data_IF_366311949866
#
_entry.id   IF_366311949866
#
_cell.length_a   1.000
_cell.length_b   1.000
_cell.length_c   1.000
_cell.angle_alpha   90.00
_cell.angle_beta   90.00
_cell.angle_gamma   90.00
#
_symmetry.space_group_name_H-M   'P 1'
#
loop_
_entity.id
_entity.type
_entity.pdbx_description
1 polymer ?
#
# COMPACT_ATOMS: atom_id res chain seq x y z
N UNK A 1 -5.67 -9.41 -50.63
CA UNK A 1 -5.26 -8.71 -49.74
C UNK A 1 -5.73 -9.14 -48.44
N UNK A 2 -4.46 -9.80 -47.63
CA UNK A 2 -4.89 -9.56 -46.06
C UNK A 2 -4.28 -8.61 -45.70
N UNK A 3 -5.45 -7.89 -44.83
CA UNK A 3 -5.41 -6.74 -44.27
C UNK A 3 -3.90 -6.95 -43.27
N UNK A 4 -3.23 -5.59 -43.36
CA UNK A 4 -1.64 -6.30 -42.12
C UNK A 4 -2.20 -5.47 -41.10
N UNK A 5 -3.63 -4.66 -41.18
CA UNK A 5 -3.75 -3.87 -39.50
C UNK A 5 -4.23 -5.11 -38.48
N UNK A 6 -5.52 -5.96 -39.28
CA UNK A 6 -6.01 -6.90 -38.23
C UNK A 6 -4.77 -7.90 -37.65
N UNK A 7 -3.45 -8.24 -38.08
CA UNK A 7 -2.39 -8.80 -37.28
C UNK A 7 -2.00 -8.10 -36.43
N UNK A 8 -1.79 -6.76 -36.31
CA UNK A 8 -1.22 -5.68 -35.21
C UNK A 8 -2.20 -5.63 -33.81
N UNK A 9 -3.68 -6.14 -34.18
CA UNK A 9 -4.96 -6.27 -33.08
C UNK A 9 -4.31 -7.64 -32.32
N UNK A 10 -4.05 -8.63 -32.75
CA UNK A 10 -3.49 -9.57 -32.39
C UNK A 10 -2.57 -9.70 -31.40
N UNK A 11 -1.16 -8.86 -31.92
CA UNK A 11 -0.08 -9.01 -30.93
C UNK A 11 0.40 -8.05 -30.05
N UNK A 12 -0.34 -7.31 -30.32
CA UNK A 12 -0.21 -6.07 -29.02
C UNK A 12 -0.61 -6.13 -27.48
N UNK A 13 0.07 -5.56 -27.22
CA UNK A 13 -0.24 -5.29 -25.66
C UNK A 13 -1.69 -5.21 -24.57
N UNK A 14 -1.63 -5.89 -24.19
CA UNK A 14 -3.23 -6.41 -23.63
C UNK A 14 -3.67 -5.44 -22.02
N UNK A 15 -4.65 -5.14 -21.73
CA UNK A 15 -4.82 -4.43 -20.35
C UNK A 15 -4.12 -5.84 -19.63
N UNK A 16 -3.59 -5.72 -18.29
CA UNK A 16 -3.47 -6.66 -17.23
C UNK A 16 -4.91 -6.75 -16.92
N UNK A 17 -5.23 -8.25 -16.63
CA UNK A 17 -6.45 -8.30 -15.66
C UNK A 17 -6.63 -8.34 -14.17
N UNK A 18 -5.83 -8.54 -13.40
CA UNK A 18 -5.92 -7.97 -12.11
C UNK A 18 -6.15 -6.28 -11.94
N UNK A 19 -5.59 -5.95 -13.02
CA UNK A 19 -5.44 -4.29 -12.98
C UNK A 19 -6.81 -3.88 -13.27
N UNK A 20 -7.19 -4.58 -14.38
CA UNK A 20 -8.95 -4.47 -14.86
C UNK A 20 -9.80 -4.66 -13.62
N UNK A 21 -9.32 -5.80 -13.10
CA UNK A 21 -10.71 -6.55 -12.10
C UNK A 21 -10.71 -5.55 -10.71
N UNK A 22 -9.49 -4.92 -10.28
CA UNK A 22 -9.74 -3.74 -9.71
C UNK A 22 -10.23 -2.33 -9.65
N UNK A 23 -10.36 -1.89 -10.62
CA UNK A 23 -10.45 -0.62 -11.44
C UNK A 23 -12.30 -0.57 -11.78
N UNK A 24 -12.89 -1.94 -12.04
CA UNK A 24 -13.86 -1.71 -12.43
C UNK A 24 -14.39 -2.22 -11.04
N UNK A 25 -13.90 -3.17 -9.62
CA UNK A 25 -14.78 -3.36 -8.59
C UNK A 25 -14.70 -1.72 -8.01
N UNK A 26 -13.83 -1.18 -7.81
CA UNK A 26 -13.16 0.34 -7.43
C UNK A 26 -14.48 1.14 -7.89
N UNK A 27 -14.54 1.09 -9.29
CA UNK A 27 -15.80 2.07 -10.00
C UNK A 27 -17.34 0.99 -9.38
N UNK A 28 -17.43 0.17 -9.38
CA UNK A 28 -18.70 -0.43 -8.91
C UNK A 28 -18.90 0.04 -7.26
N UNK A 29 -18.24 -0.07 -6.99
CA UNK A 29 -17.86 0.26 -5.04
C UNK A 29 -18.47 1.61 -5.26
N UNK A 30 -17.79 2.32 -6.16
CA UNK A 30 -17.97 3.76 -6.27
C UNK A 30 -19.24 4.47 -5.77
N UNK A 31 -20.04 3.88 -6.81
CA UNK A 31 -21.51 3.67 -7.33
C UNK A 31 -22.36 3.39 -6.31
N UNK A 32 -22.40 2.49 -5.52
CA UNK A 32 -23.08 1.38 -4.69
C UNK A 32 -23.49 2.03 -3.40
N UNK A 33 -21.70 2.55 -2.98
CA UNK A 33 -21.91 2.74 -1.54
C UNK A 33 -23.13 4.12 -0.93
N UNK A 34 -23.52 4.05 -0.39
CA UNK A 34 -24.16 5.47 0.44
C UNK A 34 -23.34 6.31 1.10
N UNK A 35 -22.27 5.93 1.53
CA UNK A 35 -20.73 6.60 2.30
C UNK A 35 -20.43 7.65 1.24
N UNK A 36 -20.56 8.55 1.27
CA UNK A 36 -19.83 9.69 0.07
C UNK A 36 -18.52 9.60 0.30
N UNK A 37 -17.59 9.71 1.27
CA UNK A 37 -16.31 9.51 1.63
C UNK A 37 -15.34 8.73 1.13
N UNK A 38 -15.86 6.93 1.29
CA UNK A 38 -15.63 5.98 1.06
C UNK A 38 -16.25 5.92 -0.71
N UNK A 39 -17.07 6.55 -1.23
CA UNK A 39 -17.71 6.73 -2.87
C UNK A 39 -16.48 7.66 -3.86
N UNK A 40 -16.22 8.68 -2.89
CA UNK A 40 -14.92 9.71 -3.36
C UNK A 40 -13.51 9.09 -3.61
N UNK A 41 -13.45 8.03 -2.31
CA UNK A 41 -11.78 7.31 -2.72
C UNK A 41 -11.56 6.02 -3.57
N UNK A 42 -12.73 5.36 -3.18
CA UNK A 42 -12.83 4.02 -4.54
C UNK A 42 -13.12 4.79 -6.22
N UNK A 43 -13.27 5.78 -6.19
CA UNK A 43 -13.71 6.24 -7.83
C UNK A 43 -11.97 7.14 -7.91
N UNK A 44 -11.61 8.00 -6.70
CA UNK A 44 -10.13 8.29 -7.24
C UNK A 44 -9.27 6.64 -7.40
N UNK A 45 -9.58 5.77 -6.70
CA UNK A 45 -8.78 4.18 -7.10
C UNK A 45 -9.00 3.91 -8.14
N UNK A 46 -9.93 4.19 -8.65
CA UNK A 46 -10.47 3.74 -9.87
C UNK A 46 -9.90 4.37 -11.23
N UNK A 47 -9.45 5.50 -10.74
CA UNK A 47 -9.19 6.38 -11.83
C UNK A 47 -7.66 6.49 -12.33
N UNK A 48 -7.09 6.00 -11.02
CA UNK A 48 -5.45 5.83 -10.82
C UNK A 48 -5.50 4.38 -11.74
N UNK A 49 -6.32 3.53 -11.46
CA UNK A 49 -5.93 1.98 -11.81
C UNK A 49 -6.33 2.31 -13.11
N UNK A 50 -7.30 2.95 -14.09
CA UNK A 50 -7.42 2.67 -15.20
C UNK A 50 -6.42 3.84 -16.08
N UNK A 51 -5.45 4.81 -15.41
CA UNK A 51 -4.63 5.56 -15.52
C UNK A 51 -3.33 4.37 -15.71
N UNK A 52 -3.21 3.46 -14.79
CA UNK A 52 -2.09 2.62 -14.68
C UNK A 52 -2.40 1.53 -15.89
N UNK A 53 -3.10 1.05 -16.18
CA UNK A 53 -3.61 0.17 -17.08
C UNK A 53 -3.20 0.59 -18.28
N UNK A 54 -3.58 2.29 -18.68
CA UNK A 54 -2.48 3.27 -19.94
C UNK A 54 -1.24 2.96 -19.73
N UNK A 55 -0.27 3.08 -18.21
CA UNK A 55 0.69 3.25 -18.21
C UNK A 55 1.08 1.79 -18.67
N UNK A 56 1.18 0.78 -18.71
CA UNK A 56 1.04 -0.67 -19.01
C UNK A 56 1.00 -0.68 -20.07
N UNK A 57 -0.20 -0.57 -20.65
CA UNK A 57 -0.25 -0.82 -22.25
C UNK A 57 0.15 0.00 -23.03
N UNK A 58 1.16 0.92 -22.53
CA UNK A 58 1.85 1.97 -23.31
C UNK A 58 1.19 3.12 -24.06
N UNK A 59 2.05 3.81 -25.32
CA UNK A 59 1.10 4.77 -26.03
C UNK A 59 1.61 4.37 -27.24
N UNK A 60 0.87 4.74 -28.39
CA UNK A 60 1.10 4.49 -29.92
C UNK A 60 1.85 5.84 -30.67
N UNK A 61 2.50 5.33 -31.82
CA UNK A 61 3.20 6.93 -32.15
C UNK A 61 2.38 8.16 -32.35
N UNK A 62 0.89 8.45 -32.11
CA UNK A 62 0.07 9.21 -32.63
C UNK A 62 -0.45 10.22 -30.90
N UNK A 63 0.56 8.84 -29.70
CA UNK A 63 -0.13 9.24 -28.23
C UNK A 63 -1.06 8.53 -28.25
N UNK A 64 -2.18 7.89 -28.73
CA UNK A 64 -2.95 6.86 -27.80
C UNK A 64 -2.39 6.11 -27.59
N UNK A 65 -3.37 5.28 -26.42
CA UNK A 65 -3.90 3.47 -26.53
C UNK A 65 -3.88 2.69 -27.06
N UNK A 66 -3.19 2.21 -27.67
CA UNK A 66 -3.30 0.75 -28.40
C UNK A 66 -4.89 0.22 -28.43
N UNK A 67 -5.41 -0.10 -29.51
CA UNK A 67 -7.04 -0.71 -29.65
C UNK A 67 -6.81 -2.10 -28.84
N UNK A 68 -5.64 -2.77 -28.81
CA UNK A 68 -5.66 -4.26 -28.32
C UNK A 68 -5.67 -3.74 -26.94
N UNK A 69 -5.39 -2.87 -26.28
CA UNK A 69 -5.51 -2.67 -24.77
C UNK A 69 -6.85 -2.24 -24.23
N UNK A 70 -8.17 -2.12 -25.52
CA UNK A 70 -9.44 -1.93 -25.46
C UNK A 70 -10.00 -2.43 -24.11
N UNK A 71 -10.41 -1.89 -22.59
CA UNK A 71 -11.23 -2.56 -21.78
C UNK A 71 -12.65 -3.18 -22.50
N UNK A 72 -12.85 -4.12 -21.91
CA UNK A 72 -14.30 -4.67 -22.64
C UNK A 72 -15.24 -3.68 -21.24
N UNK A 73 -16.36 -3.52 -21.92
CA UNK A 73 -17.66 -3.66 -21.03
C UNK A 73 -18.45 -4.47 -21.06
N UNK A 74 -18.01 -5.52 -21.78
CA UNK A 74 -19.26 -6.56 -22.10
C UNK A 74 -18.75 -7.67 -20.22
N UNK A 75 -19.44 -7.83 -19.09
CA UNK A 75 -19.45 -7.90 -17.88
C UNK A 75 -18.31 -7.67 -17.25
N UNK A 76 -18.33 -6.22 -16.49
CA UNK A 76 -17.30 -5.96 -15.58
C UNK A 76 -17.41 -6.36 -14.18
N UNK A 77 -16.50 -6.20 -13.51
CA UNK A 77 -16.61 -6.52 -12.23
C UNK A 77 -17.70 -5.66 -11.41
N UNK A 78 -18.53 -6.59 -10.38
CA UNK A 78 -19.21 -6.18 -9.74
C UNK A 78 -18.24 -5.35 -8.91
N UNK A 79 -19.40 -5.12 -7.42
CA UNK A 79 -18.84 -4.41 -5.84
C UNK A 79 -18.00 -5.17 -5.23
N UNK A 80 -17.23 -5.03 -4.77
CA UNK A 80 -16.79 -5.26 -3.24
C UNK A 80 -18.16 -6.20 -2.42
N UNK A 81 -17.74 -6.73 -1.71
CA UNK A 81 -19.01 -6.90 -0.73
C UNK A 81 -18.84 -6.14 0.58
N UNK A 82 -17.24 -5.83 0.74
CA UNK A 82 -16.79 -4.52 2.36
C UNK A 82 -15.71 -4.15 1.83
N UNK A 83 -15.94 -3.40 2.10
CA UNK A 83 -14.02 -2.29 2.01
C UNK A 83 -13.21 -3.34 2.73
N UNK A 84 -13.41 -4.06 3.59
CA UNK A 84 -12.60 -5.36 4.14
C UNK A 84 -12.14 -6.07 2.77
N UNK A 85 -12.93 -6.80 1.74
CA UNK A 85 -13.21 -7.58 0.96
C UNK A 85 -12.56 -6.88 -0.11
N UNK A 86 -12.18 -5.26 -0.28
CA UNK A 86 -11.74 -4.99 -1.21
C UNK A 86 -10.27 -4.54 -0.99
N UNK A 87 -10.05 -4.38 0.36
CA UNK A 87 -8.57 -4.82 0.53
C UNK A 87 -7.99 -5.55 0.36
N UNK A 88 -8.48 -7.36 0.80
CA UNK A 88 -8.48 -8.31 0.59
C UNK A 88 -8.06 -8.85 -1.26
N UNK A 89 -8.85 -7.90 -1.80
CA UNK A 89 -8.92 -8.32 -3.29
C UNK A 89 -7.15 -7.38 -3.78
N UNK A 90 -7.18 -6.84 -3.52
CA UNK A 90 -5.97 -5.42 -3.81
C UNK A 90 -4.39 -6.62 -3.34
N UNK A 91 -4.32 -7.02 -2.23
CA UNK A 91 -3.78 -8.13 -1.43
C UNK A 91 -3.66 -9.00 -2.51
N UNK A 92 -4.92 -10.03 -3.01
CA UNK A 92 -4.40 -11.08 -3.50
C UNK A 92 -3.71 -10.71 -5.37
N UNK A 93 -4.36 -9.61 -5.66
CA UNK A 93 -4.01 -9.41 -7.15
C UNK A 93 -2.93 -8.48 -7.18
N UNK A 94 -1.92 -8.10 -6.19
CA UNK A 94 -0.79 -7.80 -5.99
C UNK A 94 -0.01 -8.09 -6.87
N UNK A 95 0.37 -10.13 -6.36
CA UNK A 95 1.05 -10.89 -7.34
C UNK A 95 0.57 -10.85 -9.04
N UNK A 96 -0.23 -10.61 -9.20
CA UNK A 96 -0.76 -11.28 -10.83
C UNK A 96 -0.73 -9.86 -11.22
N UNK A 97 -0.44 -8.39 -10.36
CA UNK A 97 0.23 -7.40 -11.32
C UNK A 97 1.26 -7.16 -11.64
N UNK A 98 1.79 -6.31 -12.83
CA UNK A 98 3.24 -6.06 -13.05
C UNK A 98 3.40 -5.67 -11.75
N UNK A 99 5.39 -5.59 -11.76
CA UNK A 99 5.94 -5.64 -10.39
C UNK A 99 5.79 -3.93 -10.23
N UNK A 100 5.71 -2.95 -11.52
CA UNK A 100 5.94 -1.28 -11.24
C UNK A 100 4.46 -1.27 -10.51
N UNK A 101 3.83 -2.13 -10.66
CA UNK A 101 2.13 -1.59 -10.42
C UNK A 101 1.84 -2.10 -9.04
N UNK A 102 2.86 -2.70 -8.25
CA UNK A 102 2.16 -2.86 -6.86
C UNK A 102 1.97 -2.03 -6.23
N UNK A 103 3.16 -0.90 -6.45
CA UNK A 103 3.11 0.06 -4.95
C UNK A 103 1.51 0.80 -5.07
N UNK A 104 1.44 0.86 -6.57
CA UNK A 104 -0.23 1.62 -6.25
C UNK A 104 -1.11 0.79 -5.45
N UNK A 105 -1.14 -1.04 -5.83
CA UNK A 105 -2.10 -1.31 -5.40
C UNK A 105 -1.83 -1.29 -3.85
N UNK A 106 -0.91 -1.36 -3.13
CA UNK A 106 -0.53 -1.60 -2.08
C UNK A 106 -0.99 -0.02 -1.38
N UNK A 107 -0.75 1.38 -2.04
CA UNK A 107 -1.00 2.37 -1.03
C UNK A 107 -2.71 2.51 -0.95
N UNK A 108 -3.21 2.26 -2.52
CA UNK A 108 -5.34 2.03 -2.16
C UNK A 108 -5.51 0.97 -1.31
N UNK A 109 -4.79 0.03 -1.05
CA UNK A 109 -4.86 -1.03 0.56
C UNK A 109 -4.82 -0.74 1.82
N UNK A 110 -4.20 0.59 1.66
CA UNK A 110 -3.52 1.53 2.92
C UNK A 110 -4.61 2.02 3.31
N UNK A 111 -4.94 2.85 1.88
CA UNK A 111 -5.71 4.16 2.17
C UNK A 111 -7.94 3.29 2.70
N UNK A 112 -7.53 2.08 2.50
CA UNK A 112 -8.96 1.03 2.61
C UNK A 112 -9.23 0.43 4.20
N UNK A 113 -7.89 0.19 4.57
CA UNK A 113 -7.19 -0.79 5.26
C UNK A 113 -7.85 -0.22 6.67
N UNK A 114 -8.87 -0.76 7.43
CA UNK A 114 -9.12 -0.15 9.17
C UNK A 114 -8.89 -1.98 9.81
N UNK A 115 -9.03 -1.59 11.04
CA UNK A 115 -9.11 -2.69 12.34
C UNK A 115 -7.33 -3.12 12.25
N UNK A 116 -7.40 -4.71 12.54
CA UNK A 116 -6.31 -4.89 12.85
C UNK A 116 -5.92 -6.29 11.59
N UNK A 117 -4.88 -6.94 11.30
CA UNK A 117 -4.40 -7.97 10.46
C UNK A 117 -3.97 -9.10 11.54
N UNK A 118 -3.97 -10.13 11.50
CA UNK A 118 -2.98 -10.87 12.14
C UNK A 118 -1.83 -11.33 11.94
N UNK A 119 -0.43 -11.28 12.90
CA UNK A 119 0.58 -11.54 12.18
C UNK A 119 0.71 -13.12 11.57
N UNK A 120 1.67 -12.95 10.88
CA UNK A 120 2.09 -14.90 10.24
C UNK A 120 2.39 -15.43 11.61
N UNK A 121 1.35 -16.71 11.38
CA UNK A 121 1.56 -17.38 12.70
C UNK A 121 3.33 -18.41 12.54
N UNK A 122 3.24 -18.40 11.19
CA UNK A 122 4.76 -19.53 11.07
C UNK A 122 5.81 -18.62 10.62
N UNK A 123 6.67 -17.18 10.93
CA UNK A 123 7.12 -16.57 10.06
C UNK A 123 8.16 -17.29 9.25
N UNK A 124 8.57 -16.76 8.10
CA UNK A 124 10.14 -17.39 7.57
C UNK A 124 10.94 -16.66 7.88
N UNK A 125 12.37 -16.89 7.72
CA UNK A 125 13.41 -16.19 8.45
C UNK A 125 13.57 -14.58 7.65
N UNK A 126 12.98 -14.38 6.65
CA UNK A 126 13.06 -13.20 5.87
C UNK A 126 12.03 -11.93 6.45
N UNK A 127 10.68 -12.74 6.78
CA UNK A 127 9.50 -11.99 7.87
C UNK A 127 10.86 -11.21 9.24
N UNK A 128 10.97 -12.40 9.42
CA UNK A 128 11.57 -12.11 10.86
C UNK A 128 13.12 -11.13 10.83
N UNK A 129 13.84 -11.18 9.71
CA UNK A 129 14.59 -10.04 9.36
C UNK A 129 14.28 -8.72 9.13
N UNK A 130 13.14 -8.55 8.19
CA UNK A 130 12.30 -7.38 7.97
C UNK A 130 11.92 -6.89 9.33
N UNK A 131 10.88 -7.91 10.13
CA UNK A 131 10.72 -7.22 11.64
C UNK A 131 11.14 -6.54 12.25
N UNK A 132 12.83 -7.57 12.59
CA UNK A 132 13.76 -6.98 13.38
C UNK A 132 14.16 -5.57 12.71
N UNK A 133 14.04 -5.01 11.52
CA UNK A 133 14.20 -4.15 10.99
C UNK A 133 13.12 -3.00 10.99
N UNK A 134 12.28 -3.37 11.12
CA UNK A 134 11.32 -2.64 11.61
C UNK A 134 11.27 -2.09 12.87
N UNK A 135 11.34 -2.85 13.71
CA UNK A 135 11.52 -2.99 15.30
C UNK A 135 12.25 -1.53 15.57
N UNK A 136 13.40 -1.66 14.96
CA UNK A 136 15.32 -1.09 15.25
C UNK A 136 14.29 0.44 14.75
N UNK A 137 13.44 0.59 13.87
CA UNK A 137 13.33 1.76 13.01
C UNK A 137 12.39 2.62 13.69
N UNK A 138 11.32 1.69 14.45
CA UNK A 138 10.16 2.25 15.48
C UNK A 138 10.49 2.52 16.51
N UNK A 139 11.49 2.22 17.13
CA UNK A 139 12.47 2.80 18.44
C UNK A 139 13.32 3.90 18.37
N UNK A 140 13.65 3.99 17.26
CA UNK A 140 14.21 5.49 16.53
C UNK A 140 13.13 6.34 15.98
N UNK A 141 11.85 5.62 15.48
CA UNK A 141 10.25 6.35 15.63
C UNK A 141 10.16 7.33 16.98
N UNK A 142 9.99 6.25 17.88
CA UNK A 142 9.47 6.78 18.96
C UNK A 142 10.39 7.73 19.42
N UNK A 143 11.87 7.26 19.83
CA UNK A 143 12.34 8.75 20.17
C UNK A 143 12.30 9.66 19.66
N UNK A 144 12.28 10.10 18.00
CA UNK A 144 12.24 11.11 17.57
C UNK A 144 10.76 11.90 17.76
N UNK A 145 9.92 11.38 17.88
CA UNK A 145 8.88 11.77 18.63
C UNK A 145 8.77 12.65 20.21
N UNK A 146 9.09 11.69 20.57
CA UNK A 146 9.46 12.55 22.26
C UNK A 146 10.55 13.87 22.39
N UNK A 147 11.71 13.53 21.35
CA UNK A 147 12.00 14.82 21.05
C UNK A 147 11.58 15.81 20.37
N UNK A 148 10.45 15.82 19.38
CA UNK A 148 9.72 16.35 18.85
C UNK A 148 8.56 17.23 20.21
N UNK A 149 7.77 16.25 20.95
CA UNK A 149 6.93 16.55 21.65
C UNK A 149 7.60 17.37 22.79
N UNK A 150 9.00 17.15 23.24
CA UNK A 150 9.56 17.96 24.21
C UNK A 150 9.98 19.55 23.49
N UNK A 151 10.07 19.67 22.36
CA UNK A 151 9.97 21.05 21.62
C UNK A 151 8.68 21.88 21.63
N UNK A 152 7.54 21.14 21.63
CA UNK A 152 5.94 21.60 21.30
C UNK A 152 5.65 20.88 19.96
N UNK A 153 5.83 19.65 19.69
CA UNK A 153 4.96 18.85 18.39
C UNK A 153 3.81 18.28 19.37
N UNK A 154 2.55 18.22 18.49
CA UNK A 154 1.72 17.13 18.99
C UNK A 154 1.78 15.89 18.37
N UNK A 155 2.50 15.38 18.97
CA UNK A 155 2.87 13.11 18.48
C UNK A 155 1.53 12.33 19.26
N UNK A 156 1.26 11.19 18.25
CA UNK A 156 0.83 10.20 18.80
C UNK A 156 1.56 8.84 18.73
N UNK A 157 2.12 8.42 19.88
CA UNK A 157 3.22 7.55 19.68
C UNK A 157 2.61 6.26 20.50
N UNK A 158 1.31 5.83 20.46
CA UNK A 158 0.45 4.91 20.90
C UNK A 158 0.53 3.67 20.05
N UNK A 159 0.18 4.65 18.54
CA UNK A 159 0.10 3.81 17.53
C UNK A 159 1.34 2.70 16.99
N UNK A 160 2.79 4.23 17.50
CA UNK A 160 4.13 3.31 17.17
C UNK A 160 4.79 2.00 18.33
N UNK A 161 3.94 2.73 19.28
CA UNK A 161 4.20 1.71 20.93
C UNK A 161 3.27 0.49 20.76
N UNK A 162 2.48 0.40 20.34
CA UNK A 162 1.31 -1.00 20.18
C UNK A 162 2.35 -1.65 18.93
N UNK A 163 2.99 -0.61 17.89
CA UNK A 163 3.43 -1.40 16.45
C UNK A 163 4.85 -2.33 17.09
N UNK A 164 5.63 -1.62 17.79
CA UNK A 164 6.74 -2.65 18.85
C UNK A 164 6.12 -3.18 19.32
N UNK A 165 5.21 -3.29 20.37
CA UNK A 165 4.66 -4.66 20.75
C UNK A 165 4.41 -5.83 20.04
N UNK A 166 3.95 -5.74 18.78
CA UNK A 166 3.14 -6.75 18.13
C UNK A 166 4.48 -7.46 17.42
N UNK A 167 5.78 -6.22 16.82
CA UNK A 167 6.98 -6.84 16.43
C UNK A 167 7.48 -7.70 17.36
N UNK A 168 7.82 -7.18 18.68
CA UNK A 168 8.14 -7.74 19.87
C UNK A 168 8.01 -9.13 20.18
N UNK A 169 6.77 -9.38 20.09
CA UNK A 169 6.45 -10.83 20.04
C UNK A 169 6.12 -11.19 19.41
N UNK A 170 6.25 -10.62 18.11
CA UNK A 170 6.51 -11.84 17.20
C UNK A 170 7.86 -12.45 17.12
N UNK A 171 9.11 -11.33 17.38
CA UNK A 171 10.40 -12.11 17.62
C UNK A 171 10.93 -12.71 18.46
N UNK A 172 9.90 -12.44 19.77
CA UNK A 172 9.97 -13.38 21.01
C UNK A 172 11.56 -12.65 22.05
N UNK A 173 12.17 -13.97 21.99
CA UNK A 173 13.43 -13.81 22.79
C UNK A 173 14.55 -13.05 21.52
N UNK A 174 14.35 -13.32 20.37
CA UNK A 174 15.48 -12.67 19.24
C UNK A 174 15.06 -10.70 19.38
N UNK A 175 14.37 -10.42 19.74
CA UNK A 175 13.77 -9.04 19.72
C UNK A 175 14.75 -7.98 20.58
N UNK A 176 15.50 -7.17 18.88
CA UNK A 176 16.31 -6.19 19.43
C UNK A 176 15.52 -5.09 20.92
N UNK A 177 16.26 -4.89 21.58
CA UNK A 177 15.98 -3.97 22.40
C UNK A 177 16.30 -2.48 22.41
N UNK A 178 15.48 -1.59 21.99
CA UNK A 178 15.66 0.21 21.79
C UNK A 178 17.22 0.99 22.58
N UNK A 179 18.03 1.35 21.39
CA UNK A 179 19.22 1.99 22.08
C UNK A 179 18.72 3.27 22.91
N UNK A 180 19.65 3.60 24.16
CA UNK A 180 19.70 5.01 24.59
C UNK A 180 19.48 6.15 24.29
N UNK A 181 20.17 5.89 22.89
CA UNK A 181 19.78 7.23 22.51
C UNK A 181 20.32 6.91 20.50
N UNK A 182 19.72 7.72 19.83
CA UNK A 182 19.95 8.26 18.41
C UNK A 182 20.66 9.21 17.90
N UNK A 183 21.01 9.36 16.69
CA UNK A 183 21.62 9.99 16.01
C UNK A 183 21.19 10.54 14.38
N UNK A 184 20.50 12.15 15.27
CA UNK A 184 20.13 12.40 13.99
C UNK A 184 20.37 14.05 14.04
N UNK A 185 19.60 15.11 13.16
CA UNK A 185 19.50 16.00 12.97
C UNK A 185 18.18 16.68 13.76
N UNK A 186 18.24 17.04 15.49
CA UNK A 186 17.20 17.15 16.18
C UNK A 186 16.45 18.46 15.48
N UNK A 187 15.18 18.49 15.64
CA UNK A 187 14.29 20.03 15.73
C UNK A 187 14.28 20.71 17.05
N UNK A 188 14.54 22.24 16.56
CA UNK A 188 13.97 23.19 17.50
C UNK A 188 12.43 23.19 17.75
N UNK A 189 11.82 24.38 18.39
CA UNK A 189 10.67 24.69 18.81
C UNK A 189 9.60 25.22 17.46
N UNK A 190 10.65 25.48 16.14
CA UNK A 190 10.03 26.35 15.09
C UNK A 190 9.85 25.39 13.86
N UNK A 191 10.36 23.84 14.01
CA UNK A 191 10.14 23.17 13.14
C UNK A 191 10.10 21.67 13.77
N UNK A 192 9.70 21.33 15.00
CA UNK A 192 9.42 19.95 16.04
C UNK A 192 7.86 19.70 15.21
N UNK A 193 6.99 19.95 14.99
CA UNK A 193 6.24 19.89 14.16
C UNK A 193 5.72 18.96 12.34
N UNK A 194 6.75 19.76 11.81
CA UNK A 194 7.02 18.78 10.43
C UNK A 194 8.28 17.74 10.59
N UNK A 195 8.88 18.02 11.88
CA UNK A 195 10.26 16.77 11.85
C UNK A 195 9.14 15.55 12.51
N UNK A 196 8.29 15.85 13.14
CA UNK A 196 7.49 14.92 13.33
C UNK A 196 6.50 14.28 12.78
N UNK A 197 6.15 14.85 11.61
CA UNK A 197 5.22 14.57 10.86
C UNK A 197 6.06 13.88 9.75
N UNK A 198 6.99 14.02 9.53
CA UNK A 198 8.05 13.36 9.06
C UNK A 198 8.56 11.86 9.25
N UNK A 199 8.79 12.01 10.12
CA UNK A 199 9.12 10.92 10.93
C UNK A 199 7.56 9.73 11.23
N UNK A 200 6.58 9.97 10.97
CA UNK A 200 5.36 9.49 10.98
C UNK A 200 5.27 8.96 9.61
N UNK A 201 5.16 9.84 8.42
CA UNK A 201 4.93 9.32 7.13
C UNK A 201 6.47 8.44 6.59
N UNK A 202 7.45 8.37 7.28
CA UNK A 202 8.29 7.71 6.91
C UNK A 202 8.47 6.22 7.86
N UNK A 203 8.13 6.48 8.73
CA UNK A 203 7.04 4.98 9.30
C UNK A 203 6.52 4.22 8.42
N UNK A 204 5.35 4.48 8.00
CA UNK A 204 4.08 3.92 6.91
C UNK A 204 5.14 4.32 5.76
N UNK A 205 5.75 5.01 5.25
CA UNK A 205 6.58 4.80 3.91
C UNK A 205 7.84 3.40 4.23
N UNK A 206 8.29 3.07 4.92
CA UNK A 206 8.76 1.87 5.65
C UNK A 206 7.58 0.56 5.53
N UNK A 207 6.48 0.60 5.82
CA UNK A 207 5.64 -0.72 6.07
C UNK A 207 5.24 -0.73 4.44
N UNK A 208 4.58 0.54 3.85
CA UNK A 208 4.35 0.40 2.13
C UNK A 208 5.36 -0.34 1.66
N UNK A 209 6.42 0.29 1.61
CA UNK A 209 7.57 -0.38 0.74
C UNK A 209 7.81 -2.28 1.12
N UNK A 210 7.91 -2.50 2.41
CA UNK A 210 7.96 -3.74 2.81
C UNK A 210 6.82 -4.19 2.26
N UNK A 211 5.75 -3.92 2.47
CA UNK A 211 4.34 -4.57 1.84
C UNK A 211 4.59 -4.92 0.43
N UNK A 212 5.09 -4.10 -0.47
CA UNK A 212 5.26 -4.31 -2.12
C UNK A 212 6.07 -4.90 -2.67
N UNK A 213 7.14 -5.54 -1.45
CA UNK A 213 8.23 -6.43 -1.51
C UNK A 213 7.84 -8.26 -1.11
N UNK A 214 7.27 -8.00 -0.27
CA UNK A 214 7.16 -9.62 0.70
C UNK A 214 6.43 -10.24 -0.58
N UNK A 215 6.79 -11.63 -0.40
CA UNK A 215 5.99 -12.68 -0.72
C UNK A 215 5.38 -13.05 -0.05
N UNK A 216 4.83 -13.08 0.96
CA UNK A 216 4.24 -13.45 2.62
C UNK A 216 2.93 -12.90 2.80
N UNK A 217 1.72 -13.39 2.44
CA UNK A 217 0.50 -12.80 2.24
C UNK A 217 -0.52 -12.70 3.66
N UNK A 218 0.26 -13.17 4.78
CA UNK A 218 0.25 -12.78 5.91
C UNK A 218 0.07 -11.35 6.17
N UNK A 219 2.02 -11.48 6.06
CA UNK A 219 2.81 -10.91 6.07
C UNK A 219 2.51 -9.47 5.66
N UNK A 220 2.16 -9.43 4.55
CA UNK A 220 1.63 -8.17 3.63
C UNK A 220 0.52 -7.61 4.09
N UNK A 221 -0.41 -8.01 4.62
CA UNK A 221 -1.85 -8.02 5.15
C UNK A 221 -1.43 -7.03 6.42
N UNK A 222 -0.61 -7.45 7.17
CA UNK A 222 -0.55 -7.13 8.67
C UNK A 222 0.38 -5.98 8.58
N UNK A 223 1.18 -5.75 7.37
CA UNK A 223 2.12 -4.51 6.99
C UNK A 223 1.33 -3.19 6.49
N UNK A 224 0.05 -3.69 5.72
CA UNK A 224 -1.09 -2.35 5.38
C UNK A 224 -1.68 -2.24 6.55
N UNK A 225 -2.29 -2.86 7.27
CA UNK A 225 -3.01 -2.81 8.41
C UNK A 225 -2.17 -1.55 9.25
N UNK A 226 -1.09 -2.07 9.29
CA UNK A 226 -0.16 -1.53 10.30
C UNK A 226 0.06 0.19 9.67
N UNK A 227 0.89 0.27 8.62
CA UNK A 227 0.94 0.99 7.87
C UNK A 227 -0.38 2.47 8.09
N UNK A 228 -1.66 1.88 7.71
CA UNK A 228 -3.13 2.59 8.18
C UNK A 228 -3.57 3.23 8.96
N UNK A 229 -2.53 2.39 10.09
CA UNK A 229 -3.13 3.01 11.80
C UNK A 229 -2.23 3.96 12.66
N UNK A 230 -0.72 4.07 11.75
CA UNK A 230 -0.19 5.47 11.52
C UNK A 230 -0.60 6.67 11.58
#
# INVERSE_FOLDING_TARGET
MISSCAVVDFFGPRPNSALVELAQTAQADANTTDDSELAQLRLTQSEELFAEINRVCGLEEDGMVPDSCAISEEDPAGPSASPEDAVAQLIELADDAPEDSRPLLISQAIALAEGHAPLPEEPQEEVLTEATSLLENEYATIYGLDVAEAHGASVDTESHEALTLELSELLGDTAPVADTAYEAEWPDDSDAQAFADELVQASRDRLSAAATTTDDPQWRSWLIHSAAKL
#
